data_IF_425164014407
#
_entry.id   IF_425164014407
#
_cell.length_a   1.000
_cell.length_b   1.000
_cell.length_c   1.000
_cell.angle_alpha   90.00
_cell.angle_beta   90.00
_cell.angle_gamma   90.00
#
_symmetry.space_group_name_H-M   'P 1'
#
loop_
_entity.id
_entity.type
_entity.pdbx_description
1 polymer ?
#
# COMPACT_ATOMS: atom_id res chain seq x y z
N UNK A 1 25.60 55.80 16.11
CA UNK A 1 26.57 54.97 17.28
C UNK A 1 26.49 53.47 16.42
N UNK A 2 27.33 51.93 17.17
CA UNK A 2 27.54 51.46 16.63
C UNK A 2 28.09 50.28 17.52
N UNK A 3 27.50 49.33 17.66
CA UNK A 3 27.57 48.17 18.80
C UNK A 3 29.06 47.49 18.15
N UNK A 4 30.70 47.66 18.51
CA UNK A 4 31.66 46.72 18.35
C UNK A 4 31.55 45.29 18.86
N UNK A 5 30.64 45.08 19.75
CA UNK A 5 29.83 43.55 20.31
C UNK A 5 29.53 43.12 18.80
N UNK A 6 28.76 43.40 18.21
CA UNK A 6 28.21 43.11 17.14
C UNK A 6 29.17 42.36 15.87
N UNK A 7 28.52 40.86 16.29
CA UNK A 7 29.31 39.75 14.78
C UNK A 7 29.17 40.21 13.47
N UNK A 8 27.98 40.67 12.97
CA UNK A 8 27.36 40.96 11.76
C UNK A 8 27.39 42.40 11.66
N UNK A 9 27.31 43.39 11.34
CA UNK A 9 26.72 44.58 10.56
C UNK A 9 25.66 43.83 9.66
N UNK A 10 24.08 43.82 10.54
CA UNK A 10 23.29 43.28 9.54
C UNK A 10 22.90 44.29 8.65
N UNK A 11 21.87 43.04 7.55
CA UNK A 11 21.39 43.87 6.65
C UNK A 11 20.32 45.53 7.10
N UNK A 12 19.81 45.22 7.59
CA UNK A 12 18.60 46.23 8.53
C UNK A 12 20.12 47.05 8.97
N UNK A 13 21.18 47.22 9.40
CA UNK A 13 22.37 47.84 9.72
C UNK A 13 22.89 48.70 8.23
N UNK A 14 22.63 48.41 7.37
CA UNK A 14 23.38 48.91 5.82
C UNK A 14 21.94 49.95 5.57
N UNK A 15 21.08 49.04 5.50
CA UNK A 15 19.25 50.04 5.37
C UNK A 15 19.48 50.96 5.64
N UNK A 16 19.48 50.90 7.29
CA UNK A 16 19.36 52.39 8.17
C UNK A 16 20.47 53.55 7.29
N UNK A 17 21.27 52.94 7.36
CA UNK A 17 22.81 53.46 7.00
C UNK A 17 22.86 54.27 5.71
N UNK A 18 22.08 53.62 4.95
CA UNK A 18 22.15 54.16 2.96
C UNK A 18 20.81 55.29 3.46
N UNK A 19 19.87 55.11 4.35
CA UNK A 19 19.03 56.00 4.45
C UNK A 19 19.38 57.07 5.20
N UNK A 20 20.43 56.98 6.10
CA UNK A 20 20.94 58.09 7.29
C UNK A 20 21.69 59.03 6.29
N UNK A 21 22.36 58.69 4.55
CA UNK A 21 23.61 59.10 4.48
C UNK A 21 22.53 60.19 3.40
N UNK A 22 21.18 59.68 2.82
CA UNK A 22 20.41 60.76 1.87
C UNK A 22 19.67 61.35 2.74
N UNK A 23 19.66 61.42 4.20
CA UNK A 23 19.04 62.88 4.96
C UNK A 23 19.77 63.68 5.14
N UNK A 24 21.17 63.10 5.00
CA UNK A 24 22.51 63.93 5.59
C UNK A 24 22.72 64.42 4.43
N UNK A 25 23.04 64.22 3.13
CA UNK A 25 23.71 64.58 1.84
C UNK A 25 25.10 64.50 2.32
N UNK A 26 25.96 63.60 1.07
CA UNK A 26 27.11 63.92 1.51
C UNK A 26 28.59 65.15 1.51
N UNK A 27 27.68 66.34 1.57
CA UNK A 27 28.07 67.70 1.79
C UNK A 27 28.17 68.00 3.57
N UNK A 28 27.79 67.19 3.92
CA UNK A 28 27.49 67.41 5.50
C UNK A 28 28.10 66.27 6.42
N UNK A 29 28.26 64.93 5.70
CA UNK A 29 29.04 64.21 6.44
C UNK A 29 30.48 64.50 7.01
N UNK A 30 30.87 64.96 6.56
CA UNK A 30 32.33 65.97 7.48
C UNK A 30 31.49 66.51 8.77
N UNK A 31 30.94 66.84 9.28
CA UNK A 31 29.74 67.12 10.10
C UNK A 31 29.52 66.21 11.21
N UNK A 32 29.13 64.35 10.47
CA UNK A 32 29.25 63.20 11.28
C UNK A 32 30.58 62.42 12.00
N UNK A 33 29.84 61.78 13.21
CA UNK A 33 30.66 61.13 13.59
C UNK A 33 30.13 59.51 13.88
N UNK A 34 30.38 58.82 13.45
CA UNK A 34 30.67 57.27 13.99
C UNK A 34 30.93 56.73 14.85
N UNK A 35 30.48 56.86 16.16
CA UNK A 35 30.96 56.33 17.25
C UNK A 35 30.47 54.51 17.82
N UNK A 36 32.02 54.33 18.10
CA UNK A 36 31.65 52.53 18.47
C UNK A 36 31.64 52.82 20.10
N UNK A 37 30.43 51.66 20.52
CA UNK A 37 30.38 51.38 22.11
C UNK A 37 30.71 49.97 21.94
N UNK A 38 30.39 50.11 23.34
CA UNK A 38 30.46 48.30 24.15
C UNK A 38 31.77 48.31 24.00
N UNK A 39 33.08 49.02 24.28
CA UNK A 39 34.34 48.37 24.19
C UNK A 39 34.27 47.53 25.28
N UNK A 40 33.81 47.49 26.40
CA UNK A 40 34.05 47.06 27.55
C UNK A 40 33.81 45.42 27.67
N UNK A 41 33.00 45.10 26.53
CA UNK A 41 32.08 43.87 26.30
C UNK A 41 33.11 42.76 25.09
N UNK A 42 33.81 43.30 24.52
CA UNK A 42 34.93 42.76 23.53
C UNK A 42 36.54 42.90 24.04
N UNK A 43 37.14 41.69 24.27
CA UNK A 43 38.66 41.72 24.03
C UNK A 43 39.21 42.76 22.45
N UNK A 44 40.12 43.48 23.79
CA UNK A 44 40.52 44.69 22.18
C UNK A 44 41.41 44.30 21.06
N UNK A 45 41.96 43.32 20.77
CA UNK A 45 42.20 42.61 19.82
C UNK A 45 41.22 42.32 18.67
N UNK A 46 39.99 41.65 19.41
CA UNK A 46 38.86 41.26 18.66
C UNK A 46 38.02 42.40 18.19
N UNK A 47 38.06 43.65 19.22
CA UNK A 47 36.87 44.86 19.12
C UNK A 47 37.95 45.83 17.97
N UNK A 48 39.46 45.89 17.91
CA UNK A 48 39.99 46.37 16.96
C UNK A 48 40.23 45.74 15.34
N UNK A 49 40.14 44.66 15.62
CA UNK A 49 40.12 44.30 13.99
C UNK A 49 38.49 44.08 13.43
N UNK A 50 37.43 44.22 14.38
CA UNK A 50 36.43 44.50 13.78
C UNK A 50 36.19 45.93 13.22
N UNK A 51 36.92 46.91 14.46
CA UNK A 51 36.99 48.39 13.84
C UNK A 51 37.88 48.79 12.57
N UNK A 52 38.48 47.70 11.98
CA UNK A 52 39.22 47.79 11.33
C UNK A 52 38.36 47.71 10.14
N UNK A 53 37.94 46.56 10.18
CA UNK A 53 36.99 45.81 8.89
C UNK A 53 35.55 47.01 8.68
N UNK A 54 35.18 47.28 9.80
CA UNK A 54 34.48 48.50 9.82
C UNK A 54 34.53 49.69 8.71
N UNK A 55 35.65 50.25 9.12
CA UNK A 55 36.44 51.52 8.35
C UNK A 55 36.48 50.96 6.59
N UNK A 56 37.29 49.38 6.69
CA UNK A 56 37.90 49.24 5.64
C UNK A 56 37.02 49.13 4.61
N UNK A 57 35.84 48.31 4.48
CA UNK A 57 35.07 47.77 3.85
C UNK A 57 34.03 48.72 3.04
N UNK A 58 33.90 48.78 1.76
CA UNK A 58 32.53 49.60 1.18
C UNK A 58 31.13 49.11 1.55
N UNK A 59 30.87 48.01 1.99
CA UNK A 59 29.50 47.52 2.51
C UNK A 59 29.57 48.20 3.89
N UNK A 60 30.46 48.48 4.97
CA UNK A 60 30.23 49.74 5.60
C UNK A 60 30.45 50.95 5.75
N UNK A 61 31.25 51.37 6.47
CA UNK A 61 31.57 53.22 6.94
C UNK A 61 32.48 53.82 6.16
N UNK A 62 33.37 53.30 5.15
CA UNK A 62 34.33 53.59 4.39
C UNK A 62 34.04 54.58 3.67
N UNK A 63 32.31 54.44 2.78
CA UNK A 63 31.87 55.69 1.80
C UNK A 63 32.16 56.64 2.53
N UNK A 64 31.67 56.83 3.99
CA UNK A 64 31.15 58.44 4.60
C UNK A 64 32.39 58.43 4.98
N UNK A 65 33.35 57.67 6.07
CA UNK A 65 34.74 58.00 6.39
C UNK A 65 35.22 58.65 5.04
N UNK A 66 35.59 58.28 3.95
CA UNK A 66 35.87 58.60 2.75
C UNK A 66 35.58 60.02 2.19
N UNK A 67 34.35 60.35 2.71
CA UNK A 67 33.45 62.01 2.56
C UNK A 67 33.77 62.83 4.09
N UNK A 68 34.88 62.72 4.67
CA UNK A 68 35.17 63.58 5.87
C UNK A 68 34.01 63.24 7.30
N UNK A 69 33.63 61.94 7.69
CA UNK A 69 33.19 61.31 8.42
C UNK A 69 33.83 61.49 9.24
N UNK A 70 33.70 61.31 10.78
CA UNK A 70 35.18 60.46 11.26
C UNK A 70 34.65 59.44 12.62
N UNK A 71 35.59 58.74 12.42
CA UNK A 71 35.35 57.29 13.75
C UNK A 71 35.70 57.62 14.99
N UNK A 72 35.25 56.98 15.94
CA UNK A 72 35.64 57.86 17.33
C UNK A 72 35.34 56.27 18.12
N UNK A 73 35.51 56.50 19.21
CA UNK A 73 35.47 55.31 20.06
C UNK A 73 34.77 56.05 21.58
N UNK A 74 33.99 55.08 22.14
CA UNK A 74 32.90 55.40 23.58
C UNK A 74 33.69 54.19 23.77
N UNK A 75 34.36 54.63 25.27
CA UNK A 75 34.81 52.93 26.09
C UNK A 75 33.76 53.10 27.59
N UNK A 76 32.49 53.74 27.24
CA UNK A 76 31.85 53.70 28.34
C UNK A 76 31.90 54.75 29.34
N UNK A 77 32.87 55.58 29.69
CA UNK A 77 33.10 56.52 30.19
C UNK A 77 32.55 57.67 29.88
N UNK A 78 33.13 58.78 31.19
CA UNK A 78 32.56 60.18 30.67
C UNK A 78 33.55 61.05 30.22
N UNK A 79 34.96 60.84 30.27
CA UNK A 79 36.18 61.41 29.20
C UNK A 79 35.82 61.06 27.95
N UNK A 80 35.44 59.44 27.39
CA UNK A 80 35.21 59.71 26.26
C UNK A 80 34.48 60.33 25.59
N UNK A 81 32.82 60.39 26.26
CA UNK A 81 32.16 61.10 25.98
C UNK A 81 32.24 63.05 25.86
N UNK A 82 32.83 63.20 26.53
CA UNK A 82 33.63 64.83 26.47
C UNK A 82 34.45 64.96 25.04
N UNK A 83 35.41 63.71 25.25
CA UNK A 83 35.95 63.56 24.02
C UNK A 83 35.49 63.88 22.61
N UNK A 84 34.45 63.10 22.28
CA UNK A 84 33.59 63.08 21.18
C UNK A 84 32.66 64.14 21.03
N UNK A 85 32.11 64.73 22.59
CA UNK A 85 31.30 66.09 22.22
C UNK A 85 32.62 67.58 21.46
N UNK A 86 33.78 67.39 22.09
CA UNK A 86 34.80 68.47 22.19
C UNK A 86 35.17 68.46 20.52
N UNK A 87 34.56 67.62 19.35
CA UNK A 87 34.85 66.98 18.46
C UNK A 87 34.02 67.93 17.44
N UNK A 88 33.06 68.06 17.86
CA UNK A 88 32.04 69.15 17.02
C UNK A 88 32.16 70.47 17.44
N UNK A 89 32.78 71.26 18.55
CA UNK A 89 32.68 72.18 19.26
C UNK A 89 33.03 73.11 18.16
N UNK A 90 34.01 72.78 17.11
CA UNK A 90 34.91 73.91 16.17
C UNK A 90 33.91 73.72 14.81
N UNK A 91 33.11 72.45 14.53
CA UNK A 91 32.22 72.44 13.06
C UNK A 91 31.40 73.73 12.87
N UNK A 92 31.71 74.46 11.50
CA UNK A 92 30.75 75.25 11.08
C UNK A 92 30.15 74.20 10.90
N UNK A 93 28.74 74.89 11.07
CA UNK A 93 27.20 74.23 10.67
C UNK A 93 26.88 73.89 9.10
N UNK A 94 26.38 72.67 8.83
CA UNK A 94 25.84 72.49 7.60
C UNK A 94 24.85 72.30 7.50
N UNK A 95 23.78 72.60 6.36
CA UNK A 95 22.81 72.40 6.24
C UNK A 95 22.93 70.80 5.38
N UNK A 96 21.60 70.32 6.01
CA UNK A 96 21.26 68.40 5.85
C UNK A 96 20.66 68.80 4.42
N UNK A 97 20.68 67.63 3.66
CA UNK A 97 19.98 67.71 2.45
C UNK A 97 18.60 67.55 2.57
N UNK A 98 18.00 66.87 3.63
CA UNK A 98 16.44 66.73 4.05
C UNK A 98 16.21 68.38 4.03
N UNK A 99 16.76 69.32 4.78
CA UNK A 99 16.37 70.38 5.42
C UNK A 99 16.22 71.33 4.22
N UNK A 100 17.74 71.08 3.14
CA UNK A 100 17.40 72.30 1.75
C UNK A 100 16.35 71.57 0.81
N UNK A 101 15.79 70.48 1.06
CA UNK A 101 14.85 69.61 0.18
C UNK A 101 13.65 70.44 0.52
N UNK A 102 13.42 69.82 1.96
CA UNK A 102 11.95 70.61 2.72
C UNK A 102 11.85 71.88 2.76
N UNK A 103 12.68 72.67 3.49
CA UNK A 103 13.01 74.08 3.57
C UNK A 103 13.05 74.96 2.26
N UNK A 104 14.18 74.80 1.93
CA UNK A 104 14.59 76.03 0.92
C UNK A 104 14.11 75.50 -0.68
N UNK A 105 13.92 74.27 -0.66
CA UNK A 105 13.33 73.67 -1.73
C UNK A 105 12.06 73.42 -1.95
N UNK A 106 11.51 73.51 -0.80
CA UNK A 106 9.98 73.73 -0.45
C UNK A 106 9.12 71.85 -0.62
N UNK A 107 9.99 71.22 -0.65
CA UNK A 107 9.69 69.70 -1.16
C UNK A 107 8.66 68.61 0.02
N UNK A 108 7.51 68.36 -0.32
CA UNK A 108 7.45 67.40 0.80
C UNK A 108 8.19 66.25 1.26
N UNK A 109 7.88 66.01 2.47
CA UNK A 109 8.72 64.77 2.86
C UNK A 109 8.80 63.34 2.04
N UNK A 110 7.62 63.24 1.00
CA UNK A 110 7.86 61.88 0.80
C UNK A 110 8.66 62.07 -0.90
N UNK A 111 8.56 63.40 -1.45
CA UNK A 111 9.40 64.00 -2.29
C UNK A 111 10.96 64.10 -2.27
N UNK A 112 11.36 63.96 -0.51
CA UNK A 112 12.92 63.89 -0.61
C UNK A 112 13.34 62.82 -1.42
N UNK A 113 14.92 63.12 -1.44
CA UNK A 113 15.93 62.01 -2.12
C UNK A 113 15.86 60.75 -1.06
N UNK A 114 15.87 60.83 -0.14
CA UNK A 114 15.59 59.76 1.12
C UNK A 114 14.27 59.00 0.75
N UNK A 115 13.31 59.74 0.71
CA UNK A 115 11.83 58.81 0.68
C UNK A 115 12.44 58.30 -0.75
N UNK A 116 12.73 58.91 -2.03
CA UNK A 116 12.68 58.16 -3.18
C UNK A 116 14.06 57.09 -2.73
N UNK A 117 14.44 56.85 -2.35
CA UNK A 117 15.42 55.72 -1.75
C UNK A 117 14.59 54.43 -1.53
N UNK A 118 13.91 55.11 -0.17
CA UNK A 118 13.29 54.20 0.66
C UNK A 118 12.11 53.77 -0.36
N UNK A 119 11.53 53.87 -1.15
CA UNK A 119 10.64 53.74 -1.92
C UNK A 119 11.13 52.57 -3.07
N UNK A 120 12.27 53.07 -3.92
CA UNK A 120 13.10 52.12 -5.13
C UNK A 120 13.52 50.51 -3.74
N UNK A 121 13.73 50.97 -2.87
CA UNK A 121 13.82 49.11 -2.00
C UNK A 121 12.29 48.73 -1.76
N UNK A 122 11.35 49.30 -1.23
CA UNK A 122 10.34 48.52 -1.20
C UNK A 122 9.67 47.89 -2.32
N UNK A 123 9.76 48.87 -3.56
CA UNK A 123 9.47 48.57 -4.72
C UNK A 123 10.69 47.31 -4.99
N UNK A 124 11.32 47.26 -4.73
CA UNK A 124 12.12 46.10 -6.00
C UNK A 124 12.06 44.65 -4.17
N UNK A 125 11.95 45.03 -3.85
CA UNK A 125 11.31 43.78 -2.37
C UNK A 125 9.86 43.06 -2.95
N UNK A 126 9.24 44.03 -3.17
CA UNK A 126 7.86 43.89 -3.39
C UNK A 126 7.33 42.90 -4.81
N UNK A 127 8.66 43.47 -5.80
CA UNK A 127 8.53 42.66 -7.11
C UNK A 127 9.44 41.22 -6.38
N UNK A 128 10.54 41.11 -5.42
CA UNK A 128 10.84 40.01 -5.20
C UNK A 128 9.88 38.81 -4.73
N UNK A 129 8.62 39.77 -3.67
CA UNK A 129 7.97 39.15 -3.28
C UNK A 129 6.54 38.27 -4.30
N UNK A 130 6.35 39.13 -4.89
CA UNK A 130 5.76 38.88 -6.16
C UNK A 130 6.14 38.07 -7.05
N UNK A 131 7.30 37.66 -7.78
CA UNK A 131 7.94 36.31 -7.90
C UNK A 131 8.03 35.01 -6.97
N UNK A 132 7.91 35.58 -6.05
CA UNK A 132 8.61 34.11 -5.08
C UNK A 132 6.76 33.35 -5.01
N UNK A 133 6.23 34.74 -4.88
CA UNK A 133 3.91 34.21 -4.44
C UNK A 133 3.76 33.40 -6.23
N UNK A 134 4.27 33.94 -7.10
CA UNK A 134 3.82 33.51 -8.72
C UNK A 134 4.68 32.34 -8.84
N UNK A 135 6.11 31.90 -8.52
CA UNK A 135 6.92 30.51 -8.36
C UNK A 135 6.14 29.36 -7.43
N UNK A 136 5.72 30.03 -5.79
CA UNK A 136 4.75 29.06 -5.54
C UNK A 136 3.64 28.71 -5.80
N UNK A 137 2.80 29.87 -6.62
CA UNK A 137 1.34 29.43 -6.98
C UNK A 137 1.40 28.28 -8.16
N UNK A 138 2.80 28.53 -9.11
CA UNK A 138 3.21 27.53 -10.07
C UNK A 138 3.32 26.38 -9.61
N UNK A 139 4.05 26.10 -8.44
CA UNK A 139 4.88 24.52 -8.10
C UNK A 139 3.38 24.02 -7.37
N UNK A 140 2.53 24.58 -6.81
CA UNK A 140 1.27 24.42 -6.47
C UNK A 140 0.31 23.56 -7.05
N UNK A 141 0.10 24.52 -8.29
CA UNK A 141 -0.55 23.82 -9.13
C UNK A 141 -0.16 22.58 -10.04
N UNK A 142 1.15 22.77 -10.36
CA UNK A 142 1.98 21.89 -10.80
C UNK A 142 1.84 20.12 -9.95
N UNK A 143 1.68 20.44 -8.36
CA UNK A 143 1.37 19.68 -7.72
C UNK A 143 0.23 18.95 -7.51
N UNK A 144 -0.73 19.84 -7.59
CA UNK A 144 -2.18 19.15 -7.29
C UNK A 144 -2.61 18.76 -9.38
N UNK A 145 -1.75 19.13 -10.30
CA UNK A 145 -2.24 18.36 -11.08
C UNK A 145 -1.38 16.61 -11.45
N UNK A 146 0.03 16.71 -10.76
CA UNK A 146 0.53 15.60 -11.13
C UNK A 146 0.03 14.29 -9.85
N UNK A 147 -0.99 15.17 -9.03
CA UNK A 147 -1.49 14.37 -7.73
C UNK A 147 -3.09 13.68 -8.18
N UNK A 148 -3.44 14.69 -9.55
CA UNK A 148 -5.04 14.13 -9.94
C UNK A 148 -4.46 13.14 -11.44
N UNK A 149 -3.62 13.03 -11.77
CA UNK A 149 -2.60 12.63 -12.84
C UNK A 149 -2.82 10.77 -12.44
N UNK A 150 -2.00 10.79 -11.00
CA UNK A 150 -1.04 10.01 -10.13
C UNK A 150 -2.75 9.12 -9.56
N UNK A 151 -3.62 9.98 -9.20
CA UNK A 151 -4.75 9.08 -8.91
C UNK A 151 -6.05 8.71 -9.71
N UNK A 152 -5.65 8.82 -11.37
CA UNK A 152 -6.47 8.66 -12.29
C UNK A 152 -5.85 7.40 -12.87
N UNK A 153 -4.62 7.49 -13.24
CA UNK A 153 -3.80 6.08 -13.38
C UNK A 153 -3.67 5.19 -12.57
N UNK A 154 -4.18 5.39 -11.22
CA UNK A 154 -4.27 4.52 -9.78
C UNK A 154 -5.65 3.71 -9.67
N UNK A 155 -6.54 4.55 -9.86
CA UNK A 155 -7.62 4.18 -10.51
C UNK A 155 -7.80 3.02 -11.96
N UNK A 156 -7.23 3.58 -12.31
CA UNK A 156 -7.50 2.84 -14.34
C UNK A 156 -6.87 1.27 -13.80
N UNK A 157 -5.61 0.99 -12.89
CA UNK A 157 -4.92 0.06 -12.45
C UNK A 157 -5.64 -1.01 -11.89
N UNK A 158 -6.28 -0.13 -10.00
CA UNK A 158 -7.12 -0.89 -9.89
C UNK A 158 -9.00 -1.41 -10.71
N UNK A 159 -9.04 -1.13 -11.62
CA UNK A 159 -10.20 -1.36 -12.57
C UNK A 159 -9.54 -2.09 -13.28
N UNK A 160 -8.38 -2.45 -13.94
CA UNK A 160 -7.80 -3.52 -14.61
C UNK A 160 -7.81 -4.98 -13.30
N UNK A 161 -6.89 -3.99 -11.98
CA UNK A 161 -7.34 -5.73 -11.50
C UNK A 161 -8.09 -6.35 -10.78
N UNK A 162 -9.72 -5.80 -10.91
CA UNK A 162 -10.66 -5.83 -10.73
C UNK A 162 -11.55 -6.85 -11.70
N UNK A 163 -10.72 -6.43 -13.14
CA UNK A 163 -11.14 -7.23 -14.64
C UNK A 163 -10.59 -8.28 -14.08
N UNK A 164 -9.38 -9.02 -14.30
CA UNK A 164 -8.55 -9.50 -14.25
C UNK A 164 -9.09 -10.66 -13.11
N UNK A 165 -9.63 -9.96 -11.81
CA UNK A 165 -9.84 -10.99 -10.89
C UNK A 165 -11.51 -11.30 -11.31
N UNK A 166 -12.16 -10.37 -11.76
CA UNK A 166 -13.82 -11.36 -12.14
C UNK A 166 -13.37 -12.32 -13.27
N UNK A 167 -11.97 -12.20 -14.56
CA UNK A 167 -11.63 -13.08 -15.31
C UNK A 167 -11.63 -14.56 -14.75
N UNK A 168 -10.75 -14.10 -13.90
CA UNK A 168 -10.41 -15.98 -13.24
C UNK A 168 -11.44 -16.46 -12.22
N UNK A 169 -11.89 -15.27 -11.69
CA UNK A 169 -13.54 -16.19 -10.87
C UNK A 169 -14.38 -16.76 -12.13
N UNK A 170 -14.44 -16.23 -12.77
CA UNK A 170 -15.77 -16.73 -14.00
C UNK A 170 -14.84 -17.90 -14.84
N UNK A 171 -13.61 -18.27 -14.74
CA UNK A 171 -12.71 -19.41 -15.44
C UNK A 171 -13.16 -20.29 -13.92
N UNK A 172 -12.61 -19.84 -12.98
CA UNK A 172 -13.07 -20.89 -11.77
C UNK A 172 -14.21 -21.55 -11.86
N UNK A 173 -15.18 -20.45 -12.15
CA UNK A 173 -16.85 -21.11 -11.90
C UNK A 173 -16.85 -22.19 -13.28
N UNK A 174 -16.55 -21.65 -14.64
CA UNK A 174 -16.83 -22.38 -15.56
C UNK A 174 -15.84 -24.36 -15.40
N UNK A 175 -14.53 -24.11 -14.95
CA UNK A 175 -14.13 -25.17 -14.36
C UNK A 175 -14.75 -26.15 -13.40
N UNK A 176 -15.34 -25.66 -12.38
CA UNK A 176 -16.56 -26.55 -11.23
C UNK A 176 -17.24 -27.12 -11.89
N UNK A 177 -18.42 -26.02 -13.17
CA UNK A 177 -19.58 -26.61 -13.75
C UNK A 177 -19.14 -27.51 -14.31
N UNK A 178 -17.76 -27.43 -15.38
CA UNK A 178 -17.38 -28.14 -15.96
C UNK A 178 -17.23 -30.17 -15.06
N UNK A 179 -17.03 -29.54 -14.19
CA UNK A 179 -16.28 -30.73 -12.98
C UNK A 179 -17.49 -31.43 -12.85
N UNK A 180 -18.49 -30.79 -12.34
CA UNK A 180 -19.97 -31.34 -11.84
C UNK A 180 -20.56 -31.94 -12.98
N UNK A 181 -20.84 -31.09 -14.00
CA UNK A 181 -21.74 -31.89 -15.15
C UNK A 181 -20.67 -33.33 -15.57
N UNK A 182 -19.37 -33.62 -15.56
CA UNK A 182 -18.83 -34.40 -16.23
C UNK A 182 -18.83 -35.54 -14.76
N UNK A 183 -19.22 -35.18 -13.41
CA UNK A 183 -19.79 -36.32 -12.38
C UNK A 183 -21.12 -36.75 -12.78
N UNK A 184 -21.49 -35.66 -12.68
CA UNK A 184 -22.96 -36.22 -13.08
C UNK A 184 -23.45 -37.41 -14.41
N UNK A 185 -22.86 -37.05 -15.49
CA UNK A 185 -22.75 -37.98 -16.21
C UNK A 185 -21.49 -39.16 -16.06
N UNK A 186 -20.86 -39.61 -14.98
CA UNK A 186 -20.33 -40.76 -14.82
C UNK A 186 -21.23 -41.24 -13.81
N UNK A 187 -22.36 -40.65 -12.93
CA UNK A 187 -22.91 -40.94 -11.72
C UNK A 187 -23.77 -42.03 -12.44
N UNK A 188 -24.28 -41.26 -13.72
CA UNK A 188 -25.72 -41.33 -14.58
C UNK A 188 -25.27 -42.68 -15.45
N UNK A 189 -24.13 -43.09 -16.08
CA UNK A 189 -23.70 -43.71 -16.42
C UNK A 189 -23.32 -45.24 -15.88
N UNK A 190 -22.89 -44.88 -14.50
CA UNK A 190 -22.90 -46.12 -13.27
C UNK A 190 -24.16 -46.79 -12.69
N UNK A 191 -25.20 -46.26 -12.43
CA UNK A 191 -26.47 -45.86 -12.33
C UNK A 191 -27.16 -47.14 -13.66
N UNK A 192 -26.75 -46.53 -14.59
CA UNK A 192 -27.50 -47.13 -15.84
C UNK A 192 -26.45 -48.63 -16.17
N UNK A 193 -25.43 -48.73 -15.56
CA UNK A 193 -24.85 -50.00 -15.33
C UNK A 193 -25.04 -50.95 -14.65
N UNK A 194 -25.30 -50.14 -13.74
CA UNK A 194 -26.08 -51.13 -12.30
C UNK A 194 -27.43 -52.08 -12.38
N UNK A 195 -27.97 -50.82 -13.29
CA UNK A 195 -29.47 -51.45 -13.48
C UNK A 195 -29.46 -52.64 -14.51
N UNK A 196 -28.64 -52.43 -15.84
CA UNK A 196 -28.55 -53.75 -16.42
C UNK A 196 -27.93 -54.81 -16.01
N UNK A 197 -27.21 -54.76 -15.04
CA UNK A 197 -26.34 -55.42 -14.61
C UNK A 197 -27.41 -55.94 -13.43
N UNK A 198 -28.08 -55.67 -12.53
CA UNK A 198 -29.13 -56.42 -12.20
C UNK A 198 -30.09 -56.74 -13.20
N UNK A 199 -31.09 -56.00 -13.97
CA UNK A 199 -31.63 -56.95 -15.08
C UNK A 199 -31.26 -58.29 -15.80
N UNK A 200 -29.84 -58.16 -15.85
CA UNK A 200 -29.42 -59.37 -16.33
C UNK A 200 -29.12 -60.46 -15.29
N UNK A 201 -28.88 -60.37 -14.01
CA UNK A 201 -28.74 -61.05 -12.69
C UNK A 201 -30.32 -61.48 -12.38
N UNK A 202 -31.15 -61.42 -12.79
CA UNK A 202 -32.65 -61.49 -12.40
C UNK A 202 -33.05 -62.26 -13.55
N UNK A 203 -32.52 -61.80 -15.16
CA UNK A 203 -33.14 -62.84 -16.20
C UNK A 203 -31.92 -63.74 -15.85
N UNK A 204 -31.12 -63.71 -15.29
CA UNK A 204 -30.39 -65.34 -15.50
C UNK A 204 -31.29 -66.00 -14.14
N UNK A 205 -31.46 -65.97 -13.29
CA UNK A 205 -32.00 -66.23 -12.16
C UNK A 205 -33.19 -66.66 -12.37
N UNK A 206 -34.39 -66.20 -12.81
CA UNK A 206 -35.54 -66.23 -13.93
C UNK A 206 -34.85 -67.59 -14.98
N UNK A 207 -34.31 -67.23 -15.63
CA UNK A 207 -34.07 -68.67 -16.35
C UNK A 207 -33.32 -69.87 -15.86
N UNK A 208 -32.38 -70.02 -14.79
CA UNK A 208 -31.99 -70.88 -14.01
C UNK A 208 -33.48 -71.64 -12.67
N UNK A 209 -34.53 -70.73 -12.35
CA UNK A 209 -35.54 -71.33 -11.63
C UNK A 209 -36.24 -72.12 -12.39
N UNK A 210 -36.45 -71.56 -14.00
CA UNK A 210 -37.47 -72.24 -14.86
C UNK A 210 -36.85 -73.36 -15.22
N UNK A 211 -35.71 -73.37 -15.35
CA UNK A 211 -34.79 -74.92 -15.59
C UNK A 211 -34.57 -75.85 -14.19
N UNK A 212 -34.75 -75.23 -13.61
CA UNK A 212 -35.07 -75.93 -12.17
C UNK A 212 -36.45 -76.36 -11.68
N UNK A 213 -37.24 -75.76 -12.28
CA UNK A 213 -38.63 -76.08 -12.38
C UNK A 213 -39.77 -77.09 -13.27
N UNK A 214 -38.82 -77.22 -14.45
CA UNK A 214 -39.08 -77.92 -15.47
C UNK A 214 -37.79 -79.44 -15.15
N UNK A 215 -36.78 -79.36 -14.07
CA UNK A 215 -36.04 -80.63 -13.63
C UNK A 215 -37.02 -81.29 -12.79
N UNK A 216 -37.63 -80.52 -12.28
CA UNK A 216 -38.96 -81.10 -10.56
C UNK A 216 -39.85 -81.69 -11.32
N UNK A 217 -40.26 -80.91 -12.81
CA UNK A 217 -41.06 -81.33 -13.13
C UNK A 217 -41.32 -82.69 -13.89
N UNK A 218 -39.75 -82.90 -14.44
CA UNK A 218 -39.21 -84.39 -15.36
C UNK A 218 -38.80 -85.16 -14.21
N UNK A 219 -38.60 -84.77 -13.07
CA UNK A 219 -38.08 -85.54 -12.14
C UNK A 219 -39.61 -86.46 -11.31
N UNK A 220 -40.39 -85.75 -11.08
CA UNK A 220 -41.51 -85.94 -10.62
C UNK A 220 -42.57 -87.01 -11.68
N UNK A 221 -42.48 -86.72 -13.07
CA UNK A 221 -42.81 -87.65 -13.92
C UNK A 221 -42.24 -88.88 -14.47
N UNK A 222 -40.87 -88.69 -14.36
CA UNK A 222 -40.10 -89.70 -13.74
C UNK A 222 -40.74 -90.60 -12.92
N UNK A 223 -40.84 -90.01 -11.78
CA UNK A 223 -41.12 -90.91 -10.53
C UNK A 223 -42.68 -91.26 -10.23
N UNK A 224 -43.62 -91.12 -10.96
CA UNK A 224 -45.18 -91.36 -11.30
C UNK A 224 -44.67 -92.60 -12.54
N UNK A 225 -43.79 -92.78 -13.95
CA UNK A 225 -43.81 -93.88 -14.49
C UNK A 225 -43.26 -94.95 -13.64
N UNK A 226 -42.17 -94.30 -12.70
CA UNK A 226 -41.42 -95.68 -12.16
C UNK A 226 -42.54 -96.33 -11.05
N UNK A 227 -43.39 -95.42 -10.11
CA UNK A 227 -44.38 -96.02 -9.26
C UNK A 227 -45.31 -96.98 -9.48
N UNK A 228 -45.92 -96.34 -11.47
CA UNK A 228 -46.84 -97.06 -12.19
C UNK A 228 -46.48 -97.91 -11.99
N UNK A 229 -45.11 -98.49 -12.84
CA UNK A 229 -44.08 -99.62 -13.48
C UNK A 229 -44.07 -100.38 -12.60
N UNK A 230 -43.71 -100.06 -11.24
CA UNK A 230 -43.85 -100.72 -9.58
C UNK A 230 -45.12 -101.59 -9.14
N UNK A 231 -46.09 -100.73 -9.21
CA UNK A 231 -47.25 -101.11 -9.29
C UNK A 231 -47.98 -102.30 -10.45
N UNK A 232 -47.59 -102.12 -11.90
CA UNK A 232 -47.95 -102.91 -12.48
C UNK A 232 -47.06 -104.22 -12.78
N UNK A 233 -45.96 -104.37 -11.59
CA UNK A 233 -45.09 -105.26 -11.64
C UNK A 233 -45.33 -105.95 -10.33
N UNK A 234 -46.18 -105.59 -9.67
CA UNK A 234 -46.93 -105.85 -7.97
C UNK A 234 -48.36 -106.61 -8.27
N UNK A 235 -49.21 -106.02 -9.03
CA UNK A 235 -50.11 -106.68 -9.98
C UNK A 235 -49.58 -107.84 -10.84
N UNK A 236 -48.88 -107.81 -11.26
CA UNK A 236 -48.00 -109.07 -12.14
C UNK A 236 -47.86 -109.77 -11.28
N UNK A 237 -47.12 -109.29 -10.12
CA UNK A 237 -46.52 -110.65 -9.16
C UNK A 237 -48.04 -110.88 -7.95
N UNK A 238 -49.12 -110.69 -8.20
CA UNK A 238 -50.37 -110.88 -7.17
C UNK A 238 -51.09 -111.60 -8.39
N UNK A 239 -50.88 -111.86 -9.46
CA UNK A 239 -51.55 -112.55 -10.52
C UNK A 239 -50.64 -113.78 -11.05
N UNK A 240 -49.86 -114.02 -10.56
CA UNK A 240 -48.84 -115.11 -10.78
C UNK A 240 -48.82 -116.27 -9.56
N UNK A 241 -49.20 -114.90 -8.24
CA UNK A 241 -49.95 -116.04 -6.95
C UNK A 241 -51.37 -116.48 -7.37
N UNK A 242 -52.40 -115.74 -7.99
CA UNK A 242 -53.86 -116.13 -7.97
C UNK A 242 -53.99 -117.58 -8.81
N UNK A 243 -52.96 -117.73 -9.99
CA UNK A 243 -53.02 -119.16 -10.68
C UNK A 243 -52.05 -119.73 -10.70
N UNK A 244 -51.15 -119.95 -9.49
CA UNK A 244 -50.18 -121.23 -8.95
C UNK A 244 -51.05 -122.63 -8.65
N UNK A 245 -50.70 -123.37 -9.15
CA UNK A 245 -51.39 -125.13 -9.05
C UNK A 245 -50.87 -125.50 -7.66
N UNK A 246 -51.72 -126.56 -6.83
CA UNK A 246 -50.99 -127.19 -5.19
C UNK A 246 -50.28 -128.01 -5.16
N UNK A 247 -49.23 -127.34 -4.32
CA UNK A 247 -47.76 -129.06 -4.29
C UNK A 247 -48.34 -129.83 -3.08
N UNK A 248 -47.89 -131.06 -4.15
CA UNK A 248 -47.74 -132.50 -3.26
C UNK A 248 -46.01 -132.48 -2.80
N UNK A 249 -46.42 -133.55 -1.87
CA UNK A 249 -45.34 -133.81 -0.75
C UNK A 249 -44.50 -134.64 -1.43
N UNK A 250 -42.86 -134.75 -0.97
CA UNK A 250 -42.17 -135.48 -0.26
C UNK A 250 -40.95 -135.47 -0.22
N UNK A 251 -40.43 -135.26 1.02
CA UNK A 251 -39.16 -135.54 1.78
C UNK A 251 -37.56 -136.00 1.14
N UNK A 252 -36.63 -135.67 2.12
CA UNK A 252 -35.61 -136.01 2.05
C UNK A 252 -34.20 -135.31 0.82
N UNK A 253 -32.98 -134.49 1.68
CA UNK A 253 -32.57 -134.47 3.23
C UNK A 253 -31.37 -133.86 3.03
N UNK A 254 -30.23 -133.12 4.34
CA UNK A 254 -28.80 -133.28 3.80
C UNK A 254 -27.84 -132.26 3.37
N UNK A 255 -27.93 -130.62 4.20
CA UNK A 255 -27.38 -130.95 5.74
C UNK A 255 -26.34 -129.60 5.76
N UNK A 256 -26.18 -128.82 6.70
CA UNK A 256 -25.26 -128.36 7.19
C UNK A 256 -24.53 -126.87 6.46
N UNK A 257 -24.51 -126.21 7.22
CA UNK A 257 -24.68 -125.55 8.92
C UNK A 257 -24.37 -124.54 8.68
N UNK A 258 -24.64 -122.83 9.59
CA UNK A 258 -24.60 -122.15 10.59
C UNK A 258 -23.86 -121.02 9.62
N UNK A 259 -23.96 -119.29 10.60
CA UNK A 259 -24.81 -118.80 11.06
C UNK A 259 -24.68 -117.64 11.11
N UNK A 260 -25.76 -117.00 11.16
CA UNK A 260 -26.23 -115.88 12.39
C UNK A 260 -25.44 -114.63 12.39
N UNK A 261 -25.70 -113.68 12.50
CA UNK A 261 -26.97 -112.71 13.49
C UNK A 261 -26.80 -111.32 14.24
N UNK A 262 -28.64 -110.86 13.82
CA UNK A 262 -29.23 -109.90 14.57
C UNK A 262 -28.56 -108.44 14.27
N UNK A 263 -29.56 -107.19 14.81
CA UNK A 263 -30.50 -106.81 14.83
C UNK A 263 -30.90 -105.61 15.15
N UNK A 264 -31.86 -104.87 14.50
CA UNK A 264 -32.74 -103.95 15.13
C UNK A 264 -32.13 -103.11 16.45
N UNK A 265 -32.30 -101.54 16.08
CA UNK A 265 -33.35 -101.09 17.00
C UNK A 265 -33.64 -99.86 15.76
#
# INVERSE_FOLDING_TARGET
MHRIMDVKAGGISRRNFSLFRALCGDASLKNVAIVTNFWDQVERDVGERREAELRSKDIFFKPVLDKGASMLRHEGTLQSAHAIMRHFVNNAPVVLQIQDEMVDKGLDVLQTGAAAQLDAEIREEARRHEKEVERARAEHRAAIAAQEEQARLDREREALRREQEMENELQRIREEALRLEQQRIAAAQEEERLRLQHEEEMRRQLIEAEAERQRAFDAAEAARRAHEQWVAQQQAAMDAIRNAPPPQHHHHGGGRRLHNRMKVL
#
